data_IF_827279915792
#
_entry.id   IF_827279915792
#
_cell.length_a   1.000
_cell.length_b   1.000
_cell.length_c   1.000
_cell.angle_alpha   90.00
_cell.angle_beta   90.00
_cell.angle_gamma   90.00
#
_symmetry.space_group_name_H-M   'P 1'
#
loop_
_entity.id
_entity.type
_entity.pdbx_description
1 polymer ?
#
# COMPACT_ATOMS: atom_id res chain seq x y z
N UNK A 1 -0.19 13.47 -9.85
CA UNK A 1 -1.29 14.50 -9.44
C UNK A 1 -1.89 13.28 -8.19
N UNK A 2 -2.37 13.63 -7.00
CA UNK A 2 -3.01 13.16 -6.02
C UNK A 2 -4.55 13.31 -6.00
N UNK A 3 -4.95 12.43 -5.72
CA UNK A 3 -6.71 12.38 -5.84
C UNK A 3 -7.14 11.45 -4.63
N UNK A 4 -7.65 12.28 -4.06
CA UNK A 4 -8.43 11.60 -2.74
C UNK A 4 -9.83 11.17 -3.32
N UNK A 5 -9.81 9.47 -2.84
CA UNK A 5 -11.15 9.18 -4.10
C UNK A 5 -12.57 9.45 -2.86
N UNK A 6 -13.73 8.74 -3.33
CA UNK A 6 -14.96 8.89 -2.74
C UNK A 6 -15.51 7.39 -3.04
N UNK A 7 -16.30 6.92 -2.02
CA UNK A 7 -16.56 6.15 -2.29
C UNK A 7 -16.86 5.24 -3.49
N UNK A 8 -17.84 6.21 -4.19
CA UNK A 8 -18.21 5.37 -5.95
C UNK A 8 -16.78 5.43 -6.59
N UNK A 9 -15.92 5.72 -6.57
CA UNK A 9 -14.88 5.76 -7.09
C UNK A 9 -14.04 4.94 -6.52
N UNK A 10 -13.70 4.48 -5.17
CA UNK A 10 -13.42 3.31 -4.48
C UNK A 10 -14.10 2.04 -5.18
N UNK A 11 -14.98 1.88 -4.99
CA UNK A 11 -16.02 0.29 -5.70
C UNK A 11 -15.78 0.30 -6.92
N UNK A 12 -15.36 1.15 -7.75
CA UNK A 12 -15.01 0.99 -9.43
C UNK A 12 -13.38 0.53 -9.70
N UNK A 13 -12.79 1.57 -8.73
CA UNK A 13 -11.49 0.89 -8.96
C UNK A 13 -11.48 -0.44 -8.19
N UNK A 14 -11.81 -0.79 -7.40
CA UNK A 14 -12.01 -2.34 -6.77
C UNK A 14 -12.29 -3.13 -7.25
N UNK A 15 -13.42 -2.99 -8.35
CA UNK A 15 -14.14 -4.08 -9.22
C UNK A 15 -12.76 -3.96 -10.68
N UNK A 16 -12.19 -3.51 -10.64
CA UNK A 16 -10.88 -3.20 -11.74
C UNK A 16 -9.98 -3.93 -10.95
N UNK A 17 -9.20 -3.91 -9.82
CA UNK A 17 -8.67 -4.52 -9.72
C UNK A 17 -8.89 -6.17 -9.20
N UNK A 18 -10.72 -6.54 -8.84
CA UNK A 18 -10.61 -7.66 -9.42
C UNK A 18 -10.78 -8.56 -10.52
N UNK A 19 -10.57 -7.88 -11.04
CA UNK A 19 -10.36 -8.73 -12.99
C UNK A 19 -8.71 -8.50 -13.07
N UNK A 20 -8.14 -8.05 -12.34
CA UNK A 20 -6.73 -8.71 -11.83
C UNK A 20 -6.20 -9.63 -11.59
N UNK A 21 -6.92 -10.61 -11.04
CA UNK A 21 -6.88 -11.35 -9.52
C UNK A 21 -6.01 -12.74 -10.77
N UNK A 22 -7.00 -12.84 -11.99
CA UNK A 22 -6.32 -14.02 -13.02
C UNK A 22 -5.00 -13.58 -14.30
N UNK A 23 -4.69 -12.31 -13.39
CA UNK A 23 -3.19 -11.75 -14.67
C UNK A 23 -1.80 -11.99 -13.62
N UNK A 24 -1.21 -13.00 -14.26
CA UNK A 24 -0.17 -13.32 -13.83
C UNK A 24 0.79 -11.45 -13.27
N UNK A 25 1.10 -10.36 -13.90
CA UNK A 25 1.36 -9.19 -13.31
C UNK A 25 0.86 -9.22 -11.69
N UNK A 26 -0.22 -9.44 -11.93
CA UNK A 26 -1.03 -9.35 -10.35
C UNK A 26 -1.31 -9.98 -9.27
N UNK A 27 -0.45 -11.27 -9.93
CA UNK A 27 -0.85 -12.63 -8.78
C UNK A 27 -0.37 -12.50 -7.30
N UNK A 28 1.35 -12.00 -7.47
CA UNK A 28 1.65 -11.18 -6.08
C UNK A 28 0.92 -9.89 -5.39
N UNK A 29 -0.16 -9.29 -5.87
CA UNK A 29 -0.16 -8.05 -4.75
C UNK A 29 -1.52 -8.26 -4.02
N UNK A 30 -2.44 -9.22 -4.25
CA UNK A 30 -3.22 -9.94 -3.25
C UNK A 30 -3.05 -10.65 -2.48
N UNK A 31 -3.72 -10.31 -1.11
CA UNK A 31 -4.06 -11.53 -0.11
C UNK A 31 -5.49 -11.85 0.20
N UNK A 32 -5.21 -12.88 1.13
CA UNK A 32 -7.07 -12.89 1.23
C UNK A 32 -7.77 -12.49 2.46
N UNK A 33 -7.44 -11.28 2.57
CA UNK A 33 -7.61 -10.30 3.76
C UNK A 33 -8.84 -8.98 3.30
N UNK A 34 -8.88 -9.18 2.26
CA UNK A 34 -9.07 -7.68 1.81
C UNK A 34 -10.42 -7.54 1.37
N UNK A 35 -11.62 -7.93 2.13
CA UNK A 35 -12.73 -7.55 2.48
C UNK A 35 -13.52 -6.21 2.85
N UNK A 36 -12.69 -5.50 3.58
CA UNK A 36 -12.81 -4.56 4.02
C UNK A 36 -13.11 -3.45 3.76
N UNK A 37 -13.75 -2.43 3.67
CA UNK A 37 -13.61 -1.15 2.94
C UNK A 37 -12.93 -0.14 3.89
N UNK A 38 -11.88 0.43 2.77
CA UNK A 38 -10.85 1.61 3.45
C UNK A 38 -11.36 2.61 3.92
N UNK A 39 -10.94 3.00 4.81
CA UNK A 39 -10.95 4.48 5.47
C UNK A 39 -10.65 5.46 4.63
N UNK A 40 -9.52 5.64 4.00
CA UNK A 40 -9.63 6.42 3.08
C UNK A 40 -8.81 5.74 2.01
N UNK A 41 -8.57 6.15 0.62
CA UNK A 41 -7.84 5.71 -0.97
C UNK A 41 -7.91 6.80 -1.38
N UNK A 42 -6.93 6.57 -2.39
CA UNK A 42 -6.00 7.87 -3.12
C UNK A 42 -5.70 7.06 -4.69
N UNK A 43 -5.83 7.94 -5.74
CA UNK A 43 -4.87 7.76 -6.61
C UNK A 43 -3.88 8.64 -7.14
N UNK A 44 -2.83 8.03 -7.65
CA UNK A 44 -1.37 9.34 -8.06
C UNK A 44 -1.39 8.57 -9.65
N UNK A 45 -1.80 9.50 -10.21
CA UNK A 45 -1.45 9.75 -11.72
C UNK A 45 -1.92 8.49 -12.70
N UNK A 46 -3.30 8.20 -12.11
CA UNK A 46 -4.24 7.19 -12.87
C UNK A 46 -3.80 6.13 -12.85
N UNK A 47 -2.56 5.76 -12.02
CA UNK A 47 -1.51 4.83 -11.99
C UNK A 47 -1.27 4.14 -10.64
N UNK A 48 -1.12 4.53 -9.62
CA UNK A 48 -1.07 3.90 -8.20
C UNK A 48 -2.68 4.28 -7.40
N UNK A 49 -3.07 3.09 -7.16
CA UNK A 49 -4.16 3.33 -5.89
C UNK A 49 -3.58 2.88 -4.67
N UNK A 50 -3.72 3.37 -3.57
CA UNK A 50 -3.35 3.55 -2.19
C UNK A 50 -4.34 3.79 -1.74
N UNK A 51 -5.11 2.52 -1.00
CA UNK A 51 -5.96 2.65 0.89
C UNK A 51 -5.53 2.34 1.92
N UNK A 52 -6.52 3.00 3.00
CA UNK A 52 -5.95 2.76 4.46
C UNK A 52 -6.91 2.21 4.92
N UNK A 53 -6.88 1.14 5.59
CA UNK A 53 -7.97 0.35 5.85
C UNK A 53 -7.69 -0.23 7.57
N UNK A 54 -8.79 0.07 8.21
CA UNK A 54 -8.47 0.04 9.59
C UNK A 54 -8.67 -1.16 10.09
N UNK A 55 -8.02 -2.33 10.76
CA UNK A 55 -8.12 -3.71 11.02
C UNK A 55 -8.14 -3.91 12.23
N UNK A 56 -8.70 -4.10 13.68
CA UNK A 56 -8.21 -4.32 14.86
C UNK A 56 -7.29 -3.37 15.51
N UNK A 57 -7.57 -2.14 14.94
CA UNK A 57 -6.94 -0.86 15.41
C UNK A 57 -5.74 -0.44 14.79
N UNK A 58 -5.45 -1.64 14.05
CA UNK A 58 -4.20 -1.02 13.27
C UNK A 58 -4.40 -0.30 11.60
N UNK A 59 -4.00 0.39 11.11
CA UNK A 59 -3.74 1.07 9.92
C UNK A 59 -3.01 0.03 9.10
N UNK A 60 -3.80 -0.26 7.80
CA UNK A 60 -2.68 -1.25 6.88
C UNK A 60 -2.89 -0.48 5.38
N UNK A 61 -1.70 -0.31 5.06
CA UNK A 61 -1.43 0.78 3.28
C UNK A 61 -1.65 -0.56 2.56
N UNK A 62 -2.63 -0.45 1.64
CA UNK A 62 -1.78 -1.32 0.62
C UNK A 62 -2.05 -0.30 -0.92
N UNK A 63 -0.75 -0.78 -1.61
CA UNK A 63 -0.72 -0.17 -3.01
C UNK A 63 -0.69 -1.32 -3.98
N UNK A 64 -1.09 -0.42 -5.27
CA UNK A 64 -1.10 -1.45 -6.06
C UNK A 64 -1.44 -0.70 -7.58
N UNK A 65 -0.19 -1.44 -8.74
CA UNK A 65 -0.42 -0.18 -10.03
C UNK A 65 -1.86 -0.75 -10.57
N UNK A 66 -2.49 -0.35 -10.60
CA UNK A 66 -3.82 -0.21 -11.57
C UNK A 66 -3.23 -0.29 -13.15
N UNK A 67 -2.43 0.06 -13.98
CA UNK A 67 -2.15 0.74 -14.91
C UNK A 67 -0.62 0.59 -15.25
N UNK A 68 -0.09 -0.79 -15.91
CA UNK A 68 1.22 -1.29 -16.02
C UNK A 68 1.80 -0.75 -17.37
N UNK A 69 0.42 -0.29 -18.08
CA UNK A 69 0.97 0.88 -19.57
C UNK A 69 1.64 2.37 -19.08
N UNK A 70 1.36 2.80 -18.09
CA UNK A 70 1.55 4.13 -17.51
C UNK A 70 2.92 3.93 -17.13
N UNK A 71 4.13 4.55 -17.54
CA UNK A 71 5.72 4.58 -16.76
C UNK A 71 5.64 4.92 -15.30
N UNK A 72 6.17 4.42 -14.20
CA UNK A 72 6.64 5.47 -12.85
C UNK A 72 7.26 6.45 -13.38
N UNK A 73 7.01 7.72 -13.16
CA UNK A 73 8.28 8.80 -12.66
C UNK A 73 8.58 9.03 -11.61
N UNK A 74 9.12 9.46 -11.51
CA UNK A 74 10.28 10.19 -10.37
C UNK A 74 9.15 11.25 -10.02
N UNK A 75 8.17 12.27 -10.08
CA UNK A 75 7.22 12.58 -9.76
C UNK A 75 6.18 11.99 -8.90
N UNK A 76 5.73 11.16 -9.68
CA UNK A 76 4.70 9.88 -8.50
C UNK A 76 5.19 9.49 -7.95
N UNK A 77 6.79 8.76 -7.96
CA UNK A 77 7.21 8.40 -6.51
C UNK A 77 7.43 9.46 -5.13
N UNK A 78 7.35 10.64 -5.78
CA UNK A 78 7.78 12.05 -4.70
C UNK A 78 6.49 12.41 -4.37
N UNK A 79 5.37 12.22 -4.80
CA UNK A 79 4.13 11.85 -4.35
C UNK A 79 3.23 11.16 -3.45
N UNK A 80 4.05 10.00 -4.08
CA UNK A 80 3.33 8.43 -2.86
C UNK A 80 4.14 9.20 -1.56
N UNK A 81 5.60 9.23 -2.13
CA UNK A 81 6.20 9.32 -0.41
C UNK A 81 5.66 10.48 0.43
N UNK A 82 5.31 11.16 -0.31
CA UNK A 82 4.14 12.49 0.61
C UNK A 82 3.65 12.15 1.14
N UNK A 83 2.49 11.81 0.37
CA UNK A 83 0.85 11.18 1.17
C UNK A 83 1.72 9.96 1.62
N UNK A 84 2.31 9.18 1.79
CA UNK A 84 2.72 8.23 3.00
C UNK A 84 3.04 9.23 4.14
N UNK A 85 4.05 10.33 4.55
CA UNK A 85 4.06 10.87 5.25
C UNK A 85 3.47 11.50 6.12
N UNK A 86 1.42 11.88 4.92
CA UNK A 86 0.85 12.85 5.83
C UNK A 86 0.16 12.02 6.11
N UNK A 87 -0.19 10.55 5.86
CA UNK A 87 -0.80 9.76 6.19
C UNK A 87 -0.30 8.89 7.20
N UNK A 88 0.89 8.64 7.68
CA UNK A 88 1.30 8.33 8.71
C UNK A 88 1.81 8.82 9.77
N UNK A 89 1.61 10.43 9.73
CA UNK A 89 1.53 11.20 10.74
C UNK A 89 0.13 11.21 11.19
N UNK A 90 -1.08 11.24 10.67
CA UNK A 90 -2.47 11.04 10.76
C UNK A 90 -2.71 9.97 11.86
N UNK A 91 -2.49 8.79 11.18
CA UNK A 91 -2.32 7.63 12.11
C UNK A 91 -1.69 7.23 13.04
N UNK A 92 -0.38 7.25 13.47
CA UNK A 92 0.96 7.06 13.99
C UNK A 92 1.46 6.04 13.83
N UNK A 93 0.42 4.99 13.27
CA UNK A 93 1.30 3.84 13.06
C UNK A 93 0.44 3.37 11.90
N UNK A 94 1.51 2.87 10.91
CA UNK A 94 1.23 1.86 9.47
C UNK A 94 1.16 0.63 9.39
N UNK A 95 1.09 -0.38 9.02
CA UNK A 95 1.49 -1.77 8.68
C UNK A 95 1.08 -1.80 7.31
N UNK A 96 2.02 -2.83 6.88
CA UNK A 96 2.27 -3.06 5.50
C UNK A 96 3.16 -4.42 4.97
N UNK A 97 2.20 -5.36 4.33
CA UNK A 97 2.66 -6.36 4.04
C UNK A 97 2.73 -6.75 2.94
N UNK A 98 3.76 -7.63 2.01
CA UNK A 98 3.83 -8.12 0.61
C UNK A 98 4.80 -9.31 0.88
N UNK A 99 4.17 -10.31 -0.45
CA UNK A 99 4.33 -11.21 -0.72
C UNK A 99 6.26 -11.28 -1.29
N UNK A 100 7.13 -11.68 -0.91
CA UNK A 100 8.58 -12.02 -1.07
C UNK A 100 8.85 -12.08 -2.91
N UNK A 101 7.77 -12.77 -3.61
CA UNK A 101 7.75 -12.75 -4.78
C UNK A 101 7.07 -11.55 -4.93
N UNK A 102 6.44 -10.56 -4.51
CA UNK A 102 6.43 -9.09 -5.40
C UNK A 102 7.47 -8.40 -5.22
N UNK A 103 8.75 -8.41 -6.02
CA UNK A 103 10.08 -7.41 -6.16
C UNK A 103 9.81 -6.02 -6.03
N UNK A 104 8.69 -5.61 -6.51
CA UNK A 104 8.64 -4.45 -6.58
C UNK A 104 8.17 -3.79 -4.90
N UNK A 105 7.48 -4.27 -4.63
CA UNK A 105 6.69 -4.35 -3.00
C UNK A 105 7.87 -4.93 -2.21
N UNK A 106 8.63 -5.72 -2.61
CA UNK A 106 9.65 -5.81 -1.44
C UNK A 106 10.87 -5.05 -1.39
N UNK A 107 11.23 -4.15 -2.71
CA UNK A 107 12.30 -2.99 -2.95
C UNK A 107 11.56 -1.71 -2.22
N UNK A 108 10.30 -1.66 -2.73
CA UNK A 108 10.12 -0.29 -1.02
C UNK A 108 9.84 -0.95 0.57
N UNK A 109 9.46 -1.73 0.57
CA UNK A 109 9.55 -2.65 1.61
C UNK A 109 11.04 -1.80 2.30
N UNK A 110 12.07 -2.26 1.84
CA UNK A 110 13.47 -2.59 2.08
C UNK A 110 13.64 -0.69 2.42
N UNK A 111 13.03 0.12 1.27
CA UNK A 111 13.20 1.06 1.21
C UNK A 111 12.67 1.94 2.75
N UNK A 112 11.28 1.73 3.05
CA UNK A 112 10.46 2.37 3.94
C UNK A 112 11.27 1.96 5.16
N UNK A 113 11.95 0.75 5.57
CA UNK A 113 12.78 0.19 7.09
C UNK A 113 13.95 1.02 6.83
N UNK A 114 14.81 1.63 5.78
CA UNK A 114 15.44 2.87 5.57
C UNK A 114 15.23 4.08 5.95
N UNK A 115 13.86 4.49 6.13
CA UNK A 115 13.58 5.81 6.04
C UNK A 115 12.46 6.06 7.99
N UNK A 116 12.02 4.88 7.73
CA UNK A 116 11.00 5.34 8.81
C UNK A 116 11.93 4.22 10.31
N UNK A 117 11.52 4.67 11.54
CA UNK A 117 11.39 3.91 12.21
C UNK A 117 10.10 2.50 12.42
N UNK A 118 10.89 1.53 12.63
CA UNK A 118 9.46 0.49 11.93
C UNK A 118 10.04 -1.30 12.98
N UNK A 119 9.07 -1.89 13.27
CA UNK A 119 8.76 -2.99 13.63
C UNK A 119 9.16 -4.14 12.16
N UNK A 120 9.80 -4.67 12.08
CA UNK A 120 9.49 -5.99 11.29
C UNK A 120 8.86 -7.28 11.33
N UNK A 121 8.69 -7.92 10.33
CA UNK A 121 7.66 -9.14 11.30
C UNK A 121 7.52 -9.96 10.06
N UNK A 122 7.47 -11.23 9.68
CA UNK A 122 7.73 -12.49 8.65
C UNK A 122 6.33 -13.09 9.08
N UNK A 123 5.48 -13.92 7.81
CA UNK A 123 4.79 -15.07 7.44
C UNK A 123 5.80 -15.93 7.25
N UNK A 124 6.79 -16.97 7.36
CA UNK A 124 7.40 -17.76 6.90
C UNK A 124 6.64 -19.14 5.92
N UNK A 125 5.39 -19.29 6.49
CA UNK A 125 4.54 -20.26 5.81
C UNK A 125 3.61 -19.54 4.55
N UNK A 126 3.83 -18.12 4.43
CA UNK A 126 2.82 -17.66 3.51
C UNK A 126 3.97 -17.20 2.40
N UNK A 127 5.47 -16.75 2.40
CA UNK A 127 6.82 -16.29 2.17
C UNK A 127 5.88 -14.73 1.77
N UNK A 128 5.63 -14.01 3.02
CA UNK A 128 5.39 -12.50 3.62
C UNK A 128 5.83 -11.99 4.55
N UNK A 129 6.16 -11.02 4.02
CA UNK A 129 7.39 -10.06 4.89
C UNK A 129 5.92 -8.69 5.40
N UNK A 130 6.05 -8.28 6.76
CA UNK A 130 5.51 -6.91 6.81
C UNK A 130 6.02 -6.06 7.73
N UNK A 131 6.35 -4.85 8.13
CA UNK A 131 6.67 -3.78 8.30
C UNK A 131 5.33 -2.93 8.81
N UNK A 132 5.50 -2.72 10.34
CA UNK A 132 4.94 -1.54 11.34
C UNK A 132 5.93 -0.06 11.68
N UNK A 133 5.39 0.83 10.45
CA UNK A 133 6.33 2.57 10.41
C UNK A 133 5.68 3.25 11.52
N UNK A 134 5.80 3.27 12.21
CA UNK A 134 5.84 4.41 13.25
C UNK A 134 6.12 5.85 12.94
N UNK A 135 5.33 6.94 13.49
CA UNK A 135 5.67 8.21 13.07
C UNK A 135 6.90 8.52 13.92
N UNK A 136 7.86 9.21 13.53
CA UNK A 136 9.14 10.08 14.35
C UNK A 136 9.12 10.29 15.63
N UNK A 137 7.74 10.16 16.30
CA UNK A 137 8.09 10.67 17.51
C UNK A 137 7.65 9.41 18.38
N UNK A 138 7.46 8.25 18.30
CA UNK A 138 6.97 7.01 18.65
C UNK A 138 8.29 5.81 18.73
N UNK A 139 7.99 5.35 19.79
CA UNK A 139 9.09 4.40 20.10
C UNK A 139 8.27 2.84 19.63
N UNK A 140 9.33 2.38 18.70
CA UNK A 140 9.17 1.18 18.71
C UNK A 140 8.64 -0.57 19.98
#
# INVERSE_FOLDING_TARGET
MIKQLNQNEIDEIRKKIDSFKTDDYYKYYFDETEENNPDKAFLIDDKYYIDFTIYNDICFMGVIDISKEIKTTSNSVYELLKLFDEQLKYYQKIAQWCYKANKIAYRFHKFLKKKYNCVSFEDKEKSMIGVILLWKDMKA
#
